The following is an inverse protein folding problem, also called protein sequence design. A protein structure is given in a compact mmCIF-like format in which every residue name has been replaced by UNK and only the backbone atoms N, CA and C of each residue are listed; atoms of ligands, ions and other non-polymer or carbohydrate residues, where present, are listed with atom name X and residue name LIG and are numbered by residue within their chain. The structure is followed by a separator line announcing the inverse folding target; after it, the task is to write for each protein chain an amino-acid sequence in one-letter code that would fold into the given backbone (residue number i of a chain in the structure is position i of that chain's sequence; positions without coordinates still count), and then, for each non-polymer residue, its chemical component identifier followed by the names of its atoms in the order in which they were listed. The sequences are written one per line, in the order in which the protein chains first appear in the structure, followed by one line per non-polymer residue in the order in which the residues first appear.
data_IF_416960080250
#
_entry.id   IF_416960080250
#
_cell.length_a   1.000
_cell.length_b   1.000
_cell.length_c   1.000
_cell.angle_alpha   90.00
_cell.angle_beta   90.00
_cell.angle_gamma   90.00
#
_symmetry.space_group_name_H-M   'P 1'
#
loop_
_entity.id
_entity.type
_entity.pdbx_description
1 polymer ?
#
# COMPACT_ATOMS: atom_id res chain seq x y z
N UNK A 1 8.66 10.38 12.12
CA UNK A 1 9.49 9.41 13.18
C UNK A 1 10.08 8.98 12.57
N UNK A 2 9.59 8.21 10.98
CA UNK A 2 10.39 7.09 9.79
C UNK A 2 11.55 8.08 9.67
N UNK A 3 11.09 9.07 8.53
CA UNK A 3 12.04 10.41 8.10
C UNK A 3 13.52 10.55 8.71
N UNK A 4 13.36 10.53 10.23
CA UNK A 4 14.02 11.08 11.40
C UNK A 4 15.27 10.03 11.76
N UNK A 5 14.39 8.53 11.60
CA UNK A 5 15.26 7.72 11.57
C UNK A 5 15.98 6.61 10.53
N UNK A 6 15.49 7.27 8.80
CA UNK A 6 16.36 7.18 8.08
C UNK A 6 17.58 8.49 8.07
N UNK A 7 17.21 9.53 8.24
CA UNK A 7 18.35 10.19 8.17
C UNK A 7 19.87 9.97 9.65
N UNK A 8 19.19 9.16 10.83
CA UNK A 8 20.43 8.45 11.84
C UNK A 8 20.72 7.65 11.57
N UNK A 9 19.92 6.67 10.77
CA UNK A 9 20.62 5.70 10.19
C UNK A 9 21.72 6.04 8.79
N UNK A 10 21.38 6.80 7.84
CA UNK A 10 22.60 7.72 6.90
C UNK A 10 23.20 8.64 7.43
N UNK A 11 23.15 8.59 8.83
CA UNK A 11 24.53 9.09 9.10
C UNK A 11 25.42 8.81 9.83
N UNK A 12 24.84 7.59 11.10
CA UNK A 12 25.29 7.15 11.96
C UNK A 12 25.44 5.43 11.59
N UNK A 13 24.93 4.61 10.97
CA UNK A 13 24.18 3.83 10.58
C UNK A 13 25.92 2.61 10.18
N UNK A 14 26.77 3.56 9.86
CA UNK A 14 28.08 2.69 9.22
C UNK A 14 28.42 2.94 10.14
N UNK A 15 28.70 3.63 11.50
CA UNK A 15 29.62 3.32 13.07
C UNK A 15 29.11 2.30 13.53
N UNK A 16 27.88 1.53 13.96
CA UNK A 16 27.93 0.42 14.48
C UNK A 16 26.52 -0.52 14.37
N UNK A 17 27.02 -1.73 13.65
CA UNK A 17 25.93 -3.04 13.34
C UNK A 17 24.60 -2.92 14.23
N UNK A 18 24.85 -2.64 15.93
CA UNK A 18 23.81 -3.24 16.61
C UNK A 18 22.56 -1.88 16.20
N UNK A 19 23.30 -0.64 15.89
CA UNK A 19 22.33 0.81 15.55
C UNK A 19 21.46 0.26 14.62
N UNK A 20 22.17 0.14 13.42
CA UNK A 20 21.54 0.11 11.98
C UNK A 20 20.39 -1.30 12.06
N UNK A 21 21.03 -2.02 13.06
CA UNK A 21 19.89 -3.85 13.11
C UNK A 21 18.30 -2.76 13.60
N UNK A 22 18.45 -1.97 14.83
CA UNK A 22 17.82 -1.64 15.66
C UNK A 22 17.22 -0.65 15.05
N UNK A 23 17.30 0.38 14.18
CA UNK A 23 16.42 1.48 13.48
C UNK A 23 15.97 0.48 12.13
N UNK A 24 16.27 -0.51 11.71
CA UNK A 24 15.95 -1.45 10.30
C UNK A 24 14.29 -2.13 11.51
N UNK A 25 14.72 -2.85 12.16
CA UNK A 25 13.59 -3.00 12.97
C UNK A 25 12.36 -1.98 12.98
N UNK A 26 12.52 -1.08 13.84
CA UNK A 26 11.75 0.32 13.76
C UNK A 26 11.11 0.60 12.78
N UNK A 27 11.45 0.79 11.54
CA UNK A 27 11.18 1.01 10.05
C UNK A 27 10.41 -0.45 9.98
N UNK A 28 10.77 -1.33 10.01
CA UNK A 28 9.96 -2.63 9.58
C UNK A 28 8.80 -2.28 10.33
N UNK A 29 8.76 -1.65 11.57
CA UNK A 29 7.26 -1.78 12.56
C UNK A 29 6.71 -1.18 11.94
N UNK A 30 6.94 0.23 11.14
CA UNK A 30 6.45 1.13 11.10
C UNK A 30 4.95 0.19 9.73
N UNK A 31 6.17 -0.33 8.69
CA UNK A 31 5.71 -1.17 7.40
C UNK A 31 4.54 -1.96 7.66
N UNK A 32 4.78 -2.45 9.16
CA UNK A 32 3.77 -3.57 9.93
C UNK A 32 2.47 -3.41 10.28
N UNK A 33 2.92 -1.91 10.70
CA UNK A 33 1.50 -1.07 10.99
C UNK A 33 0.76 -0.53 9.92
N UNK A 34 0.77 -0.16 8.62
CA UNK A 34 0.47 0.54 7.53
C UNK A 34 -0.53 -0.96 6.95
N UNK A 35 0.24 -1.80 6.70
CA UNK A 35 -0.82 -3.46 6.54
C UNK A 35 -1.53 -3.72 7.86
N UNK A 36 -1.67 -3.51 8.94
CA UNK A 36 -2.51 -3.91 9.93
C UNK A 36 -3.97 -2.72 9.76
N UNK A 37 -3.80 -1.31 9.27
CA UNK A 37 -5.08 -0.17 9.13
C UNK A 37 -5.25 -0.13 7.74
N UNK A 38 -4.69 -1.22 6.38
CA UNK A 38 -5.40 -1.14 5.28
C UNK A 38 -6.86 -1.35 5.24
N UNK A 39 -7.25 -2.43 5.99
CA UNK A 39 -8.01 -2.80 5.53
C UNK A 39 -9.58 -2.28 6.48
N UNK A 40 -9.19 -1.37 7.53
CA UNK A 40 -9.94 -0.34 7.78
C UNK A 40 -10.19 0.95 7.45
N UNK A 41 -8.90 1.20 6.52
CA UNK A 41 -8.92 2.58 5.36
C UNK A 41 -9.86 1.99 4.68
N UNK A 42 -9.84 1.23 3.93
CA UNK A 42 -10.49 0.14 2.95
C UNK A 42 -11.60 0.23 3.01
N UNK A 43 -12.35 -0.17 4.19
CA UNK A 43 -13.31 -0.03 4.10
C UNK A 43 -14.35 1.31 4.83
N UNK A 44 -13.22 2.41 5.43
CA UNK A 44 -13.96 3.87 5.37
C UNK A 44 -13.67 4.43 4.14
N UNK A 45 -13.30 4.04 3.05
CA UNK A 45 -13.42 4.78 1.79
C UNK A 45 -14.34 3.93 0.71
N UNK A 46 -14.70 2.89 1.02
CA UNK A 46 -15.11 2.19 -0.61
C UNK A 46 -16.35 1.00 0.66
N UNK A 47 -16.73 1.67 1.42
CA UNK A 47 -17.88 1.01 2.61
C UNK A 47 -17.37 -0.87 2.56
N UNK A 48 -18.61 -1.40 3.59
CA UNK A 48 -17.96 -2.72 4.17
C UNK A 48 -18.39 -3.64 3.53
N UNK A 49 -19.23 -4.26 2.12
CA UNK A 49 -19.92 -4.69 1.45
C UNK A 49 -18.65 -5.49 0.80
N UNK A 50 -17.50 -5.09 0.27
CA UNK A 50 -16.46 -6.40 -0.29
C UNK A 50 -14.82 -5.65 0.00
N UNK A 51 -14.80 -5.78 1.52
CA UNK A 51 -12.96 -5.21 1.68
C UNK A 51 -12.14 -5.96 1.45
N UNK A 52 -12.75 -7.70 1.37
CA UNK A 52 -11.77 -8.15 1.14
C UNK A 52 -11.42 -8.48 -0.39
N UNK A 53 -12.22 -8.91 -0.90
CA UNK A 53 -11.74 -8.31 -1.98
C UNK A 53 -11.00 -7.24 -2.82
N UNK A 54 -11.31 -6.00 -2.50
CA UNK A 54 -10.58 -4.75 -2.29
C UNK A 54 -9.23 -5.04 -2.12
N UNK A 55 -9.05 -5.56 -0.98
CA UNK A 55 -7.24 -5.82 -0.35
C UNK A 55 -6.63 -6.84 -0.93
N UNK A 56 -7.28 -7.88 -1.35
CA UNK A 56 -6.82 -9.17 -2.42
C UNK A 56 -6.10 -8.17 -3.61
N UNK A 57 -6.91 -7.75 -4.32
CA UNK A 57 -6.46 -6.77 -5.48
C UNK A 57 -5.35 -6.00 -5.34
N UNK A 58 -5.66 -5.29 -3.76
CA UNK A 58 -4.26 -4.78 -3.81
C UNK A 58 -3.08 -5.14 -3.31
N UNK A 59 -3.21 -6.43 -2.56
CA UNK A 59 -1.90 -6.63 -2.40
C UNK A 59 -1.31 -7.59 -3.69
N UNK A 60 -2.47 -8.03 -4.36
CA UNK A 60 -1.80 -8.91 -5.96
C UNK A 60 -1.02 -7.25 -6.40
N UNK A 61 -1.44 -5.99 -6.64
CA UNK A 61 -0.71 -5.13 -7.12
C UNK A 61 0.68 -4.86 -5.95
N UNK A 62 0.99 -4.66 -5.55
CA UNK A 62 2.22 -4.70 -4.39
C UNK A 62 2.67 -5.80 -4.62
N UNK A 63 2.29 -7.33 -4.99
CA UNK A 63 3.54 -8.19 -5.53
C UNK A 63 3.84 -7.94 -6.86
N UNK A 64 3.39 -7.30 -7.84
CA UNK A 64 3.42 -7.43 -9.00
C UNK A 64 4.97 -5.68 -8.86
N UNK A 65 4.69 -5.04 -8.31
CA UNK A 65 5.05 -3.50 -7.68
C UNK A 65 6.92 -4.52 -7.65
N UNK A 66 6.65 -5.45 -6.57
CA UNK A 66 7.91 -5.60 -5.96
C UNK A 66 8.86 -7.17 -6.54
N UNK A 67 8.07 -7.03 -8.20
CA UNK A 67 8.39 -8.13 -8.91
C UNK A 67 9.40 -7.22 -9.95
N UNK A 68 8.11 -6.09 -10.20
CA UNK A 68 8.80 -5.33 -11.41
C UNK A 68 10.07 -4.35 -10.46
N UNK A 69 9.82 -4.07 -9.51
CA UNK A 69 10.51 -3.37 -8.98
C UNK A 69 12.70 -3.51 -9.46
N UNK A 70 13.18 -4.77 -9.34
CA UNK A 70 14.19 -5.11 -9.29
C UNK A 70 14.78 -5.52 -10.89
N UNK A 71 13.51 -5.90 -11.51
CA UNK A 71 13.69 -6.32 -12.65
C UNK A 71 14.22 -4.80 -13.48
N UNK A 72 12.83 -3.83 -13.55
CA UNK A 72 13.30 -2.18 -14.07
C UNK A 72 14.95 -2.22 -14.15
N UNK A 73 15.27 -2.01 -12.79
CA UNK A 73 16.54 -1.06 -12.23
C UNK A 73 17.42 -2.34 -13.38
N UNK A 74 17.48 -3.90 -12.67
CA UNK A 74 18.01 -4.48 -13.49
C UNK A 74 18.77 -4.53 -15.12
N UNK A 75 17.43 -4.55 -15.56
CA UNK A 75 17.26 -4.44 -17.16
C UNK A 75 17.85 -2.89 -17.55
N UNK A 76 17.90 -1.60 -17.01
CA UNK A 76 18.70 -0.54 -16.83
C UNK A 76 19.94 -0.52 -16.47
N UNK A 77 20.25 -1.35 -15.52
CA UNK A 77 22.08 -1.13 -15.39
C UNK A 77 22.20 -1.74 -16.40
N UNK A 78 22.11 -3.08 -16.58
CA UNK A 78 22.71 -4.45 -17.68
C UNK A 78 22.37 -3.32 -19.15
N UNK A 79 21.67 -2.28 -19.23
CA UNK A 79 21.98 -1.62 -21.14
C UNK A 79 22.81 -0.82 -20.57
N UNK A 80 23.15 0.02 -19.28
CA UNK A 80 23.98 1.01 -19.28
C UNK A 80 25.71 0.36 -19.79
N UNK A 81 25.91 -0.25 -18.79
CA UNK A 81 26.82 -1.70 -19.03
C UNK A 81 27.49 -1.62 -20.45
N UNK A 82 26.52 -2.15 -21.22
CA UNK A 82 26.26 -2.26 -22.52
C UNK A 82 27.05 -1.09 -23.16
N UNK A 83 26.38 -0.23 -22.91
CA UNK A 83 26.25 1.27 -23.61
C UNK A 83 28.10 1.76 -22.98
N UNK A 84 28.83 0.66 -21.97
CA UNK A 84 30.30 0.97 -21.87
C UNK A 84 30.23 2.01 -20.70
N UNK A 85 29.10 2.16 -19.80
CA UNK A 85 29.40 2.98 -18.64
C UNK A 85 29.62 2.17 -17.13
N UNK A 86 30.79 2.45 -16.52
CA UNK A 86 30.97 1.67 -15.20
C UNK A 86 31.04 2.81 -13.74
N UNK A 87 30.62 1.15 -13.05
CA UNK A 87 30.29 1.95 -11.69
C UNK A 87 29.26 2.44 -11.40
N UNK A 88 28.98 3.83 -10.43
CA UNK A 88 27.83 4.77 -10.20
C UNK A 88 27.16 5.22 -11.25
N UNK A 89 27.60 5.69 -12.87
CA UNK A 89 26.93 5.49 -13.92
C UNK A 89 26.37 4.83 -14.50
N UNK A 90 26.12 3.61 -13.81
CA UNK A 90 25.22 2.33 -14.32
C UNK A 90 23.91 3.14 -13.68
N UNK A 91 23.75 3.57 -12.26
CA UNK A 91 22.53 3.25 -11.53
C UNK A 91 21.75 5.08 -11.80
N UNK A 92 22.59 6.38 -12.48
CA UNK A 92 21.98 7.26 -12.35
C UNK A 92 20.56 7.46 -13.48
N UNK A 93 20.82 6.29 -14.65
CA UNK A 93 19.39 6.42 -15.09
C UNK A 93 18.36 5.46 -14.08
N UNK A 94 18.76 4.51 -13.56
CA UNK A 94 17.54 3.69 -13.13
C UNK A 94 17.26 4.47 -11.87
N UNK A 95 17.91 5.47 -10.84
CA UNK A 95 17.73 6.10 -9.76
C UNK A 95 16.36 7.39 -10.41
N UNK A 96 16.62 8.15 -11.72
CA UNK A 96 15.78 8.86 -12.31
C UNK A 96 14.48 7.93 -12.35
N UNK A 97 14.69 6.73 -13.51
CA UNK A 97 13.15 5.92 -13.42
C UNK A 97 12.49 5.85 -12.01
N UNK A 98 12.94 5.25 -11.21
CA UNK A 98 12.61 5.23 -9.74
C UNK A 98 11.71 6.76 -9.42
N UNK A 99 12.60 7.89 -9.57
CA UNK A 99 11.93 9.20 -8.52
C UNK A 99 10.54 9.42 -9.46
N UNK A 100 10.59 9.03 -10.88
CA UNK A 100 9.45 9.39 -12.03
C UNK A 100 8.46 8.42 -11.47
N UNK A 101 8.75 7.41 -11.08
CA UNK A 101 7.62 6.61 -10.21
C UNK A 101 7.20 6.92 -9.18
N UNK A 102 8.02 7.45 -8.27
CA UNK A 102 7.95 7.91 -7.05
C UNK A 102 6.74 8.78 -7.06
N UNK A 103 7.17 10.38 -7.95
CA UNK A 103 6.16 11.34 -8.37
C UNK A 103 4.94 11.13 -8.99
N UNK A 104 4.93 9.77 -9.92
CA UNK A 104 3.73 9.09 -10.76
C UNK A 104 2.58 8.64 -9.34
N UNK A 105 3.20 7.62 -8.83
CA UNK A 105 2.42 7.08 -7.25
C UNK A 105 2.14 8.17 -6.18
N UNK A 106 2.95 9.48 -5.76
CA UNK A 106 2.66 10.67 -4.83
C UNK A 106 1.16 11.34 -5.72
N UNK A 107 1.36 11.59 -6.82
CA UNK A 107 -0.01 12.06 -7.80
C UNK A 107 -1.11 10.97 -7.39
N UNK A 108 -0.84 9.76 -7.57
CA UNK A 108 -1.69 9.16 -7.77
C UNK A 108 -2.51 9.24 -6.22
N UNK A 109 -1.54 8.95 -5.69
CA UNK A 109 -1.65 8.74 -3.72
C UNK A 109 -3.05 9.95 -3.26
N UNK A 110 -2.17 11.04 -3.75
CA UNK A 110 -3.38 12.47 -3.55
C UNK A 110 -4.78 12.73 -4.31
N UNK A 111 -4.78 11.83 -5.49
CA UNK A 111 -5.61 12.14 -6.35
C UNK A 111 -6.56 10.79 -5.33
N UNK A 112 -6.50 9.71 -4.74
CA UNK A 112 -7.69 8.99 -3.76
C UNK A 112 -8.33 9.78 -2.89
N UNK A 113 -9.71 9.78 -3.49
CA UNK A 113 -10.73 10.38 -2.70
C UNK A 113 -11.55 9.47 -2.06
N UNK A 114 -12.44 9.95 -1.41
CA UNK A 114 -13.73 8.99 -0.70
C UNK A 114 -14.94 8.87 -2.14
N UNK A 115 -15.28 7.57 -1.98
CA UNK A 115 -15.94 6.68 -3.68
C UNK A 115 -17.41 7.90 -2.87
N UNK A 116 -18.40 8.39 -3.76
CA UNK A 116 -19.52 8.86 -3.46
C UNK A 116 -20.42 8.63 -2.27
N UNK A 117 -21.40 8.54 -1.68
CA UNK A 117 -21.64 7.61 -0.55
C UNK A 117 -23.28 7.21 -1.64
N UNK A 118 -23.28 7.15 -2.61
CA UNK A 118 -24.59 6.85 -3.24
C UNK A 118 -23.73 5.16 -4.01
N UNK A 119 -22.51 5.26 -4.38
CA UNK A 119 -22.05 4.05 -4.75
C UNK A 119 -21.92 2.92 -3.73
N UNK A 120 -22.05 3.44 -2.15
CA UNK A 120 -21.87 2.46 -1.14
C UNK A 120 -23.26 1.83 -1.43
N UNK A 121 -23.43 0.65 -1.51
CA UNK A 121 -24.85 -0.36 -1.42
C UNK A 121 -25.38 0.12 -0.19
N UNK A 122 -26.36 0.92 -0.01
CA UNK A 122 -26.29 1.53 1.79
C UNK A 122 -27.44 0.23 2.27
N UNK A 123 -27.34 0.46 3.44
CA UNK A 123 -28.07 -0.73 4.07
C UNK A 123 -29.63 -1.15 3.95
N UNK A 124 -30.23 -0.65 2.93
CA UNK A 124 -30.89 -0.85 2.11
C UNK A 124 -32.19 -2.05 1.87
N UNK A 125 -30.99 -3.06 1.07
CA UNK A 125 -31.39 -4.66 1.90
C UNK A 125 -31.57 -5.23 3.41
N UNK A 126 -31.23 -4.30 3.95
CA UNK A 126 -31.17 -4.89 5.57
C UNK A 126 -33.08 -5.05 6.03
N UNK A 127 -33.26 -3.67 5.95
CA UNK A 127 -34.90 -3.25 6.32
C UNK A 127 -36.08 -3.92 5.48
N UNK A 128 -35.89 -4.68 4.21
CA UNK A 128 -36.51 -5.42 3.25
C UNK A 128 -36.68 -6.86 3.64
N UNK A 129 -35.97 -7.36 4.65
CA UNK A 129 -35.68 -8.72 4.55
C UNK A 129 -36.12 -9.23 6.04
N UNK A 130 -36.41 -8.41 7.10
CA UNK A 130 -37.69 -8.86 8.40
C UNK A 130 -38.64 -9.95 8.09
N UNK A 131 -38.82 -10.76 8.57
CA UNK A 131 -40.51 -11.00 8.39
C UNK A 131 -41.16 -10.33 9.87
N UNK A 132 -42.56 -9.38 9.26
CA UNK A 132 -42.78 -9.18 10.66
C UNK A 132 -43.48 -10.29 11.55
N UNK A 133 -42.68 -10.37 12.60
CA UNK A 133 -42.97 -11.43 13.48
C UNK A 133 -44.09 -11.37 14.21
N UNK A 134 -45.39 -9.88 14.25
CA UNK A 134 -46.32 -9.63 14.78
C UNK A 134 -47.60 -10.50 14.20
N UNK A 135 -47.33 -10.90 13.25
CA UNK A 135 -48.63 -11.36 12.72
C UNK A 135 -48.61 -12.97 12.27
N UNK A 136 -47.86 -13.64 13.20
CA UNK A 136 -48.06 -15.07 13.68
C UNK A 136 -48.43 -15.16 15.09
N UNK A 137 -48.41 -13.97 15.90
CA UNK A 137 -49.11 -14.75 17.22
C UNK A 137 -50.48 -14.28 17.28
N UNK A 138 -51.24 -13.77 16.10
CA UNK A 138 -52.61 -13.62 16.45
C UNK A 138 -53.39 -14.69 15.80
N UNK A 139 -52.96 -15.15 15.03
CA UNK A 139 -53.69 -16.32 14.43
C UNK A 139 -53.79 -17.81 15.69
N UNK A 140 -52.95 -17.67 16.67
CA UNK A 140 -52.80 -18.84 17.67
C UNK A 140 -53.71 -18.67 19.21
N UNK A 141 -54.84 -17.49 19.04
CA UNK A 141 -55.25 -16.95 19.99
C UNK A 141 -56.68 -17.73 19.41
#
# INVERSE_FOLDING_TARGET
AGTLMYALIALVGDSSKPLFVLCALVILSFYGGGFATIPAYLKDLFGTYQVGAIHGRLLTAWSTAGVLGPLIVNWIADRQEEAGKDGADLYGTSLLIMMGLLVIGFVANELVRPVHPSHHLGDVTAQKGAPDVRQQQSESA
#
